data_IF_279715740072
#
_entry.id   IF_279715740072
#
_cell.length_a   1.000
_cell.length_b   1.000
_cell.length_c   1.000
_cell.angle_alpha   90.00
_cell.angle_beta   90.00
_cell.angle_gamma   90.00
#
_symmetry.space_group_name_H-M   'P 1'
#
loop_
_entity.id
_entity.type
_entity.pdbx_description
1 polymer ?
#
# COMPACT_ATOMS: atom_id res chain seq x y z
N UNK A 1 2.14 16.90 3.82
CA UNK A 1 2.73 16.45 2.95
C UNK A 1 4.08 16.45 2.60
N UNK A 2 4.89 15.33 3.26
CA UNK A 2 6.93 15.77 2.79
C UNK A 2 7.07 16.00 1.70
N UNK A 3 6.34 16.03 0.24
CA UNK A 3 7.02 16.00 -0.87
C UNK A 3 7.16 17.58 -1.17
N UNK A 4 5.48 18.30 -0.37
CA UNK A 4 6.20 19.92 -0.50
C UNK A 4 7.71 20.12 0.06
N UNK A 5 7.54 19.91 0.95
CA UNK A 5 9.01 20.61 1.82
C UNK A 5 10.21 20.44 0.83
N UNK A 6 10.54 18.56 0.14
CA UNK A 6 11.46 18.17 -0.37
C UNK A 6 11.57 19.44 -1.74
N UNK A 7 10.04 19.28 -2.10
CA UNK A 7 10.06 20.02 -4.12
C UNK A 7 10.32 21.69 -3.30
N UNK A 8 10.41 22.13 -1.84
CA UNK A 8 10.86 23.98 -1.42
C UNK A 8 11.84 23.65 -1.41
N UNK A 9 12.87 22.86 -0.98
CA UNK A 9 14.22 22.79 -0.95
C UNK A 9 14.56 22.60 -2.37
N UNK A 10 14.38 21.80 -3.03
CA UNK A 10 14.91 21.06 -4.30
C UNK A 10 14.77 22.32 -5.79
N UNK A 11 13.28 23.04 -5.57
CA UNK A 11 13.25 23.80 -6.43
C UNK A 11 12.45 25.45 -6.02
N UNK A 12 12.36 25.66 -4.38
CA UNK A 12 12.46 27.52 -4.41
C UNK A 12 10.99 27.85 -4.67
N UNK A 13 9.84 26.63 -4.74
CA UNK A 13 8.40 26.94 -4.56
C UNK A 13 7.94 27.50 -3.56
N UNK A 14 6.17 28.41 -3.85
CA UNK A 14 6.10 29.12 -3.27
C UNK A 14 4.94 28.13 -2.11
N UNK A 15 4.73 28.76 -0.62
CA UNK A 15 4.74 28.36 0.14
C UNK A 15 2.69 27.88 0.52
N UNK A 16 2.21 26.83 1.29
CA UNK A 16 0.90 26.99 1.51
C UNK A 16 0.88 26.54 3.15
N UNK A 17 0.24 27.33 4.07
CA UNK A 17 0.00 28.03 5.05
C UNK A 17 -0.13 26.45 5.57
N UNK A 18 -1.26 25.58 5.54
CA UNK A 18 -1.41 24.26 6.21
C UNK A 18 -0.06 23.37 6.60
N UNK A 19 1.18 23.62 6.31
CA UNK A 19 2.24 23.09 6.46
C UNK A 19 3.45 23.64 7.35
N UNK A 20 2.96 24.59 8.18
CA UNK A 20 4.02 25.73 9.07
C UNK A 20 4.33 24.47 10.07
N UNK A 21 3.21 23.86 11.04
CA UNK A 21 3.84 23.39 12.03
C UNK A 21 4.53 22.06 11.79
N UNK A 22 4.88 21.20 10.87
CA UNK A 22 5.42 20.55 10.52
C UNK A 22 6.88 21.35 10.06
N UNK A 23 6.76 22.22 9.41
CA UNK A 23 7.74 23.16 8.88
C UNK A 23 8.85 23.23 10.04
N UNK A 24 7.99 23.90 11.25
CA UNK A 24 8.79 24.08 12.50
C UNK A 24 9.67 23.07 12.79
N UNK A 25 9.06 21.84 12.71
CA UNK A 25 9.62 20.61 13.16
C UNK A 25 11.27 20.30 12.57
N UNK A 26 10.80 20.26 11.03
CA UNK A 26 11.75 19.74 10.20
C UNK A 26 12.52 20.89 9.54
N UNK A 27 12.67 22.17 9.61
CA UNK A 27 13.58 23.39 9.67
C UNK A 27 14.98 23.29 9.73
N UNK A 28 15.52 23.25 8.74
CA UNK A 28 16.96 22.85 8.96
C UNK A 28 17.77 21.47 8.68
N UNK A 29 16.46 20.55 8.26
CA UNK A 29 16.97 18.97 8.23
C UNK A 29 17.47 19.22 6.60
N UNK A 30 18.56 18.47 6.42
CA UNK A 30 18.90 18.17 4.80
C UNK A 30 18.35 17.07 4.01
N UNK A 31 18.33 17.72 2.56
CA UNK A 31 17.40 16.77 1.90
C UNK A 31 17.79 15.47 1.77
N UNK A 32 18.71 14.97 2.38
CA UNK A 32 18.53 13.45 2.44
C UNK A 32 17.85 12.74 3.76
N UNK A 33 18.24 13.57 4.67
CA UNK A 33 16.88 13.10 6.07
C UNK A 33 15.58 13.45 5.71
N UNK A 34 14.84 14.23 4.55
CA UNK A 34 13.65 14.60 4.51
C UNK A 34 13.38 13.18 3.20
N UNK A 35 14.26 13.39 2.65
CA UNK A 35 13.81 11.74 1.49
C UNK A 35 13.70 10.45 2.29
N UNK A 36 14.54 10.22 3.47
CA UNK A 36 14.99 9.32 4.50
C UNK A 36 13.91 8.79 5.13
N UNK A 37 13.10 9.90 5.64
CA UNK A 37 12.27 9.68 6.40
C UNK A 37 11.11 9.68 5.15
N UNK A 38 10.55 10.39 4.38
CA UNK A 38 9.46 9.77 3.35
C UNK A 38 9.48 8.41 2.74
N UNK A 39 10.74 7.37 2.27
CA UNK A 39 10.63 6.61 2.53
C UNK A 39 10.32 5.88 3.90
N UNK A 40 11.00 5.70 4.97
CA UNK A 40 10.91 5.18 6.26
C UNK A 40 8.93 5.44 6.03
N UNK A 41 8.49 6.25 6.48
CA UNK A 41 7.03 6.64 6.66
C UNK A 41 6.15 5.69 6.02
N UNK A 42 6.47 5.87 4.51
CA UNK A 42 6.11 4.87 3.18
C UNK A 42 6.27 3.31 3.44
N UNK A 43 7.28 3.03 3.86
CA UNK A 43 7.15 1.81 4.47
C UNK A 43 6.63 1.28 6.02
N UNK A 44 6.75 2.25 6.56
CA UNK A 44 5.77 1.60 8.06
C UNK A 44 4.01 1.44 7.51
N UNK A 45 4.08 2.55 6.50
CA UNK A 45 2.54 2.90 6.00
C UNK A 45 2.29 1.47 5.09
N UNK A 46 3.12 0.68 4.37
CA UNK A 46 2.84 -0.48 3.94
C UNK A 46 2.48 -1.16 4.99
N UNK A 47 3.59 -1.34 5.64
CA UNK A 47 3.56 -2.94 6.55
C UNK A 47 1.97 -2.50 7.62
N UNK A 48 1.73 -1.37 7.89
CA UNK A 48 0.59 -1.22 8.63
C UNK A 48 -0.43 -1.95 7.88
N UNK A 49 -0.71 -1.08 6.43
CA UNK A 49 -1.99 -1.94 6.00
C UNK A 49 -1.65 -3.32 5.28
N UNK A 50 -0.52 -3.86 4.90
CA UNK A 50 -0.08 -5.51 5.25
C UNK A 50 -0.79 -6.02 6.61
N UNK A 51 -0.06 -5.26 7.72
CA UNK A 51 -1.17 -6.11 8.61
C UNK A 51 -2.56 -6.17 9.06
N UNK A 52 -3.08 -5.35 8.66
CA UNK A 52 -4.53 -4.91 8.87
C UNK A 52 -4.75 -5.91 7.58
N UNK A 53 -4.58 -6.46 6.56
CA UNK A 53 -5.00 -7.06 5.76
C UNK A 53 -5.25 -8.47 6.00
N UNK A 54 -3.90 -9.41 6.75
CA UNK A 54 -3.69 -10.39 7.35
C UNK A 54 -4.55 -10.56 7.91
N UNK A 55 -4.58 -9.60 9.02
CA UNK A 55 -6.16 -9.44 10.12
C UNK A 55 -7.15 -9.77 9.86
N UNK A 56 -7.46 -8.93 9.02
CA UNK A 56 -9.06 -8.64 8.27
C UNK A 56 -9.14 -10.13 7.56
N UNK A 57 -8.50 -10.65 6.72
CA UNK A 57 -8.37 -12.10 6.50
C UNK A 57 -8.71 -13.19 7.69
N UNK A 58 -7.31 -13.11 8.59
CA UNK A 58 -7.47 -14.03 9.97
C UNK A 58 -9.08 -13.66 10.34
N UNK A 59 -9.98 -12.36 10.67
CA UNK A 59 -11.31 -12.39 11.05
C UNK A 59 -11.96 -13.24 9.81
N UNK A 60 -12.02 -13.18 8.30
CA UNK A 60 -12.78 -13.06 7.83
C UNK A 60 -12.99 -14.82 7.72
N UNK A 61 -11.78 -15.66 7.51
CA UNK A 61 -11.35 -17.05 6.98
C UNK A 61 -10.97 -17.79 8.28
N UNK A 62 -10.95 -17.32 9.26
CA UNK A 62 -10.41 -17.76 10.57
C UNK A 62 -8.53 -18.26 10.63
N UNK A 63 -7.98 -18.24 9.26
CA UNK A 63 -6.79 -19.04 9.25
C UNK A 63 -5.49 -17.99 8.62
N UNK A 64 -4.71 -18.06 9.14
CA UNK A 64 -3.22 -17.21 8.82
C UNK A 64 -2.86 -17.61 7.25
N UNK A 65 -3.43 -18.74 6.70
CA UNK A 65 -2.98 -19.78 5.50
C UNK A 65 -3.13 -18.45 4.33
N UNK A 66 -3.24 -17.29 4.48
CA UNK A 66 -3.79 -16.26 3.44
C UNK A 66 -3.00 -14.83 3.47
N UNK A 67 -2.20 -15.47 4.72
CA UNK A 67 -1.27 -14.14 5.29
C UNK A 67 0.12 -14.41 4.16
N UNK A 68 0.59 -15.39 3.72
CA UNK A 68 1.31 -15.71 2.16
C UNK A 68 1.18 -15.20 1.23
N UNK A 69 -0.13 -14.91 0.88
CA UNK A 69 -0.90 -14.58 -0.23
C UNK A 69 -0.83 -13.14 -0.44
N UNK A 70 -1.16 -12.65 1.06
CA UNK A 70 -1.28 -10.85 1.13
C UNK A 70 0.12 -10.69 1.04
N UNK A 71 1.31 -11.22 1.64
CA UNK A 71 2.52 -10.47 1.51
C UNK A 71 3.36 -11.29 0.72
N UNK A 72 2.40 -12.00 -0.07
CA UNK A 72 3.40 -11.99 -2.11
C UNK A 72 2.82 -11.24 -2.95
N UNK A 73 1.35 -10.61 -2.53
CA UNK A 73 0.93 -9.98 -3.27
C UNK A 73 1.47 -8.20 -3.11
N UNK A 74 1.75 -7.73 -1.82
CA UNK A 74 2.61 -6.49 -1.64
C UNK A 74 3.67 -6.96 -2.30
N UNK A 75 5.00 -7.95 -1.60
CA UNK A 75 6.22 -7.87 -2.29
C UNK A 75 6.16 -7.85 -3.65
N UNK A 76 5.10 -8.18 -4.55
CA UNK A 76 5.17 -7.87 -5.60
C UNK A 76 4.64 -6.66 -6.49
N UNK A 77 3.81 -6.40 -5.90
CA UNK A 77 3.24 -4.74 -5.65
C UNK A 77 4.92 -4.05 -5.57
N UNK A 78 5.21 -4.02 -4.59
CA UNK A 78 6.48 -3.41 -4.49
C UNK A 78 7.39 -3.47 -5.30
N UNK A 79 7.94 -4.93 -5.58
CA UNK A 79 8.64 -5.06 -6.37
C UNK A 79 8.60 -4.61 -7.95
N UNK A 80 6.88 -4.76 -8.25
CA UNK A 80 6.63 -3.67 -9.41
C UNK A 80 6.79 -2.16 -10.06
N UNK A 81 6.35 -1.64 -8.46
CA UNK A 81 6.81 -0.27 -8.53
C UNK A 81 8.00 0.30 -8.00
N UNK A 82 9.17 -0.42 -7.56
CA UNK A 82 10.78 -0.12 -7.69
C UNK A 82 11.19 -0.35 -9.09
N UNK A 83 10.70 -1.62 -9.71
CA UNK A 83 11.07 -1.70 -11.15
C UNK A 83 10.90 -1.05 -12.23
N UNK A 84 9.29 -0.09 -12.15
CA UNK A 84 8.95 0.96 -12.67
C UNK A 84 10.24 2.28 -12.31
N UNK A 85 10.16 2.03 -11.09
CA UNK A 85 10.73 3.82 -10.64
C UNK A 85 12.18 3.55 -11.10
N UNK A 86 12.85 2.72 -10.97
CA UNK A 86 14.55 2.11 -11.80
C UNK A 86 14.28 2.33 -13.36
N UNK A 87 13.14 1.79 -13.72
CA UNK A 87 12.72 2.22 -15.36
C UNK A 87 12.56 3.40 -15.65
N UNK A 88 12.25 4.66 -14.60
CA UNK A 88 11.96 6.05 -15.20
C UNK A 88 13.03 6.49 -15.84
N UNK A 89 14.05 6.28 -14.97
CA UNK A 89 15.63 6.86 -15.38
C UNK A 89 15.44 7.18 -17.07
N UNK A 90 15.27 5.96 -17.59
CA UNK A 90 15.07 5.61 -19.50
C UNK A 90 13.81 6.49 -20.19
N UNK A 91 12.92 6.33 -18.82
CA UNK A 91 11.40 6.34 -19.78
C UNK A 91 10.80 7.02 -18.38
N UNK A 92 10.97 8.35 -18.35
CA UNK A 92 10.21 9.22 -17.34
C UNK A 92 8.33 9.48 -17.28
N UNK A 93 7.85 8.97 -18.55
CA UNK A 93 6.51 8.92 -17.97
C UNK A 93 6.11 7.76 -17.53
N UNK A 94 6.79 6.69 -16.78
CA UNK A 94 7.01 5.53 -15.81
C UNK A 94 6.95 5.94 -14.29
N UNK A 95 7.73 7.40 -13.87
CA UNK A 95 7.37 7.96 -12.56
C UNK A 95 6.27 7.61 -11.93
N UNK A 96 5.52 8.33 -12.90
CA UNK A 96 4.11 8.45 -12.66
C UNK A 96 3.36 7.25 -11.99
N UNK A 97 3.55 6.24 -12.72
CA UNK A 97 2.97 4.82 -12.84
C UNK A 97 3.56 3.99 -11.54
N UNK A 98 4.83 4.36 -11.25
CA UNK A 98 5.66 3.97 -9.92
C UNK A 98 5.24 4.46 -8.70
N UNK A 99 5.30 6.02 -8.68
CA UNK A 99 4.25 6.62 -7.99
C UNK A 99 2.78 6.11 -7.62
N UNK A 100 2.06 6.27 -8.75
CA UNK A 100 0.47 5.36 -8.12
C UNK A 100 0.29 4.07 -8.09
N UNK A 101 1.44 3.24 -7.86
CA UNK A 101 1.81 1.66 -7.55
C UNK A 101 1.46 1.53 -6.12
N UNK A 102 3.08 2.57 -6.14
CA UNK A 102 3.53 2.97 -3.75
C UNK A 102 2.41 3.65 -3.54
N UNK A 103 1.47 4.55 -3.77
CA UNK A 103 -0.01 4.71 -3.46
C UNK A 103 -0.82 3.72 -3.16
N UNK A 104 -0.95 3.11 -4.39
CA UNK A 104 -1.84 1.63 -4.35
C UNK A 104 -1.69 0.97 -2.88
N UNK A 105 -0.71 0.43 -2.67
CA UNK A 105 -0.12 -0.09 -1.33
C UNK A 105 0.09 0.50 0.08
N UNK A 106 -0.29 2.13 0.29
CA UNK A 106 0.05 2.90 1.00
C UNK A 106 -1.95 3.21 1.71
N UNK A 107 -2.39 2.83 0.89
CA UNK A 107 -3.71 3.14 0.49
C UNK A 107 -4.87 1.99 0.79
N UNK A 108 -5.84 2.05 1.70
CA UNK A 108 -6.60 1.03 1.63
C UNK A 108 -7.42 0.18 1.14
N UNK A 109 -6.67 0.32 -0.34
CA UNK A 109 -7.47 -0.53 -1.97
C UNK A 109 -6.97 -2.05 -1.50
N UNK A 110 -5.43 -2.33 -1.34
CA UNK A 110 -6.14 -3.70 -0.54
C UNK A 110 -6.80 -4.70 -0.16
N UNK A 111 -7.10 -3.78 1.12
CA UNK A 111 -8.31 -3.98 1.77
C UNK A 111 -9.64 -4.00 1.39
N UNK A 112 -10.20 -3.02 0.34
CA UNK A 112 -11.38 -3.38 -0.21
C UNK A 112 -11.33 -4.38 -1.38
N UNK A 113 -10.05 -4.54 -1.58
CA UNK A 113 -9.53 -5.94 -2.60
C UNK A 113 -10.48 -7.29 -1.86
N UNK A 114 -9.84 -7.73 -0.25
CA UNK A 114 -10.23 -8.72 0.53
C UNK A 114 -11.36 -8.74 0.42
N UNK A 115 -12.18 -7.19 0.77
CA UNK A 115 -13.37 -6.90 1.30
C UNK A 115 -14.71 -7.61 0.11
N UNK A 116 -14.45 -7.27 -1.31
CA UNK A 116 -14.56 -7.21 -2.18
C UNK A 116 -15.08 -8.94 -2.38
N UNK A 117 -13.73 -9.45 -2.67
CA UNK A 117 -13.62 -11.06 -2.76
C UNK A 117 -14.76 -12.20 -1.86
N UNK A 118 -14.66 -11.51 -0.29
CA UNK A 118 -15.69 -12.04 0.42
C UNK A 118 -17.65 -11.91 0.08
N UNK A 119 -17.71 -10.74 -0.82
CA UNK A 119 -18.71 -10.58 -1.40
C UNK A 119 -18.85 -11.65 -2.73
N UNK A 120 -18.30 -11.83 -2.98
CA UNK A 120 -18.14 -13.13 -4.60
C UNK A 120 -18.66 -14.02 -4.54
N UNK A 121 -19.91 -14.57 -4.93
CA UNK A 121 -21.09 -15.84 -4.35
C UNK A 121 -19.84 -17.00 -4.63
N UNK A 122 -19.24 -17.02 -5.31
CA UNK A 122 -18.45 -18.46 -5.79
C UNK A 122 -17.75 -18.90 -4.26
N UNK A 123 -17.47 -17.86 -3.23
CA UNK A 123 -17.04 -18.17 -1.60
C UNK A 123 -18.17 -19.07 -1.05
N UNK A 124 -19.73 -19.03 -1.10
CA UNK A 124 -20.41 -19.27 -0.61
C UNK A 124 -21.08 -20.91 -1.14
N UNK A 125 -20.95 -20.93 -2.61
CA UNK A 125 -21.04 -22.18 -3.56
C UNK A 125 -21.09 -23.60 -2.99
N UNK A 126 -19.35 -23.36 -2.22
CA UNK A 126 -19.27 -24.66 -2.08
C UNK A 126 -19.84 -25.36 -0.47
N UNK A 127 -20.12 -24.52 0.60
CA UNK A 127 -20.73 -24.87 1.62
C UNK A 127 -21.73 -25.89 1.47
N UNK A 128 -22.63 -25.21 0.72
CA UNK A 128 -24.06 -25.67 0.02
C UNK A 128 -23.88 -27.16 -0.88
N UNK A 129 -22.26 -27.54 -1.46
CA UNK A 129 -22.50 -29.02 -1.98
C UNK A 129 -22.01 -30.08 -1.26
N UNK A 130 -21.20 -29.55 -0.35
CA UNK A 130 -20.87 -30.19 0.48
C UNK A 130 -21.24 -31.29 1.93
N UNK A 131 -22.68 -29.95 1.84
CA UNK A 131 -24.08 -30.64 2.68
C UNK A 131 -24.81 -31.45 2.63
N UNK A 132 -25.03 -31.29 0.83
CA UNK A 132 -25.64 -32.34 0.24
C UNK A 132 -25.42 -33.58 -0.03
N UNK A 133 -24.06 -33.61 0.02
CA UNK A 133 -23.11 -35.02 -0.40
C UNK A 133 -22.84 -35.72 0.94
N UNK A 134 -23.38 -35.30 2.69
CA UNK A 134 -23.25 -35.91 3.32
C UNK A 134 -24.75 -36.19 4.06
N UNK A 135 -25.76 -35.66 3.31
CA UNK A 135 -27.19 -36.04 3.89
C UNK A 135 -27.42 -37.01 2.74
N UNK A 136 -26.91 -37.92 1.97
CA UNK A 136 -27.21 -38.80 1.10
C UNK A 136 -28.82 -38.55 0.27
N UNK A 137 -30.00 -38.95 0.74
CA UNK A 137 -30.25 -40.39 1.18
C UNK A 137 -29.65 -40.69 2.88
#
# INVERSE_FOLDING_TARGET
NLNYQIDHVQRHTPFSYAHSMVQRWIGGWDLTALVTLKWTLAFLSMAIIAGLCILLARILYGHWRHARWVLAGFAGFAGLSLAMHLLARWVPALELVAVGLSHMLQYPVPLVFILVGTMSPWVHGHEGQDRRQRTGV
#
